data_IF_720788941691
#
_entry.id   IF_720788941691
#
_cell.length_a   1.000
_cell.length_b   1.000
_cell.length_c   1.000
_cell.angle_alpha   90.00
_cell.angle_beta   90.00
_cell.angle_gamma   90.00
#
_symmetry.space_group_name_H-M   'P 1'
#
loop_
_entity.id
_entity.type
_entity.pdbx_description
1 polymer ?
#
# COMPACT_ATOMS: atom_id res chain seq x y z
N UNK A 1 18.33 -6.48 -4.69
CA UNK A 1 17.97 -6.42 -6.24
C UNK A 1 16.28 -7.53 -6.31
N UNK A 2 15.75 -6.49 -6.95
CA UNK A 2 14.44 -7.73 -7.26
C UNK A 2 14.47 -8.97 -7.81
N UNK A 3 13.86 -9.53 -7.98
CA UNK A 3 13.81 -10.92 -8.88
C UNK A 3 13.33 -10.63 -10.40
N UNK A 4 13.81 -11.20 -11.25
CA UNK A 4 13.47 -10.56 -12.55
C UNK A 4 11.81 -11.10 -13.34
N UNK A 5 11.34 -12.10 -12.19
CA UNK A 5 9.89 -12.04 -12.16
C UNK A 5 8.62 -11.17 -11.94
N UNK A 6 9.30 -10.46 -10.99
CA UNK A 6 8.56 -8.99 -9.89
C UNK A 6 8.69 -7.73 -10.89
N UNK A 7 9.97 -7.59 -11.56
CA UNK A 7 10.49 -6.95 -12.63
C UNK A 7 9.50 -7.16 -13.91
N UNK A 8 9.36 -8.10 -14.63
CA UNK A 8 8.50 -8.38 -15.58
C UNK A 8 7.22 -8.02 -15.41
N UNK A 9 6.68 -8.49 -14.11
CA UNK A 9 5.13 -8.04 -13.49
C UNK A 9 4.60 -7.10 -13.19
N UNK A 10 5.73 -6.18 -12.61
CA UNK A 10 5.18 -4.48 -12.68
C UNK A 10 5.54 -4.04 -13.57
N UNK A 11 6.01 -4.07 -14.91
CA UNK A 11 6.38 -3.59 -15.93
C UNK A 11 7.90 -2.94 -15.77
N UNK A 12 8.13 -2.66 -17.28
CA UNK A 12 9.02 -1.48 -17.25
C UNK A 12 8.80 0.01 -17.57
N UNK A 13 9.35 1.03 -17.32
CA UNK A 13 9.07 2.38 -17.79
C UNK A 13 9.00 2.62 -19.91
N UNK A 14 7.90 2.66 -20.01
CA UNK A 14 7.56 3.25 -21.85
C UNK A 14 8.70 4.19 -21.99
N UNK A 15 9.67 4.23 -22.33
CA UNK A 15 10.46 5.22 -23.04
C UNK A 15 9.90 6.35 -24.36
N UNK A 16 8.73 5.26 -24.73
CA UNK A 16 8.37 5.90 -26.17
C UNK A 16 7.32 7.14 -26.31
N UNK A 17 7.17 7.28 -24.85
CA UNK A 17 5.26 8.30 -25.07
C UNK A 17 5.47 9.70 -25.09
N UNK A 18 5.62 10.49 -25.83
CA UNK A 18 5.75 11.84 -26.04
C UNK A 18 5.36 12.38 -24.67
N UNK A 19 5.97 13.11 -24.10
CA UNK A 19 5.77 14.26 -23.58
C UNK A 19 4.53 15.08 -23.40
N UNK A 20 3.36 15.16 -23.66
CA UNK A 20 2.37 15.53 -24.33
C UNK A 20 1.89 16.05 -22.40
N UNK A 21 1.92 17.66 -21.92
CA UNK A 21 1.63 18.18 -21.18
C UNK A 21 0.06 18.25 -21.17
N UNK A 22 -0.78 17.84 -21.65
CA UNK A 22 -2.29 17.87 -22.46
C UNK A 22 -3.12 16.85 -20.84
N UNK A 23 -2.10 16.90 -20.16
CA UNK A 23 -2.74 16.19 -18.66
C UNK A 23 -4.08 17.24 -18.85
N UNK A 24 -5.37 16.79 -19.11
CA UNK A 24 -6.27 17.58 -18.89
C UNK A 24 -6.68 17.53 -17.06
N UNK A 25 -7.04 18.71 -16.75
CA UNK A 25 -7.22 19.06 -15.11
C UNK A 25 -8.74 18.72 -14.59
N UNK A 26 -9.55 17.35 -15.41
CA UNK A 26 -10.42 16.98 -14.93
C UNK A 26 -10.39 15.60 -14.82
N UNK A 27 -9.56 14.78 -14.80
CA UNK A 27 -9.01 13.52 -14.20
C UNK A 27 -8.37 13.52 -12.88
N UNK A 28 -8.63 13.18 -11.75
CA UNK A 28 -7.81 13.15 -10.80
C UNK A 28 -7.23 11.88 -10.60
N UNK A 29 -5.61 12.47 -11.87
CA UNK A 29 -4.80 11.32 -11.64
C UNK A 29 -4.65 11.07 -10.42
N UNK A 30 -4.00 9.68 -9.81
CA UNK A 30 -3.53 9.37 -8.49
C UNK A 30 -2.11 9.73 -8.65
N UNK A 31 -1.90 10.06 -7.33
CA UNK A 31 -0.65 10.41 -6.87
C UNK A 31 0.53 10.01 -7.36
N UNK A 32 0.73 8.43 -7.96
CA UNK A 32 1.53 8.05 -8.69
C UNK A 32 1.67 7.96 -10.20
N UNK A 33 0.15 8.18 -10.57
CA UNK A 33 0.25 8.34 -12.61
C UNK A 33 1.19 9.90 -12.76
N UNK A 34 2.23 10.36 -12.09
CA UNK A 34 2.87 11.52 -12.48
C UNK A 34 4.24 10.93 -13.22
N UNK A 35 4.33 9.26 -12.98
CA UNK A 35 5.48 8.76 -13.63
C UNK A 35 4.41 8.00 -14.88
N UNK A 36 4.73 8.21 -15.98
CA UNK A 36 4.32 7.00 -17.24
C UNK A 36 4.85 5.63 -17.08
N UNK A 37 4.14 5.52 -15.95
CA UNK A 37 4.51 3.93 -15.69
C UNK A 37 3.54 3.11 -15.22
N UNK A 38 2.91 2.04 -16.13
CA UNK A 38 2.24 0.55 -16.23
C UNK A 38 2.45 -0.67 -15.64
N UNK A 39 1.69 -1.03 -14.92
CA UNK A 39 1.78 -2.40 -14.79
C UNK A 39 1.94 -3.33 -16.04
N UNK A 40 3.10 -4.45 -16.13
CA UNK A 40 3.31 -5.09 -17.64
C UNK A 40 1.53 -5.25 -17.97
N UNK A 41 0.98 -5.39 -19.43
CA UNK A 41 -0.17 -5.33 -20.37
C UNK A 41 -0.19 -6.77 -19.74
N UNK A 42 0.56 -8.12 -19.80
CA UNK A 42 -0.09 -9.42 -19.65
C UNK A 42 -0.55 -9.66 -18.31
N UNK A 43 -0.30 -8.61 -17.25
CA UNK A 43 -0.42 -8.66 -15.78
C UNK A 43 -2.05 -7.90 -16.38
N UNK A 44 -2.45 -6.65 -16.78
CA UNK A 44 -3.52 -6.40 -16.41
C UNK A 44 -4.63 -6.86 -17.31
N UNK A 45 -3.91 -7.28 -18.23
CA UNK A 45 -5.14 -8.29 -19.36
C UNK A 45 -5.44 -9.12 -18.91
N UNK A 46 -4.73 -9.95 -17.70
CA UNK A 46 -5.28 -11.67 -17.14
C UNK A 46 -4.84 -11.35 -15.25
N UNK A 47 -6.42 -11.49 -15.03
CA UNK A 47 -7.16 -10.85 -14.04
C UNK A 47 -6.18 -12.50 -12.95
N UNK A 48 -6.15 -13.45 -13.29
CA UNK A 48 -5.19 -14.39 -12.54
C UNK A 48 -3.58 -14.03 -12.31
N UNK A 49 -3.04 -13.28 -13.05
CA UNK A 49 -1.38 -12.94 -13.10
C UNK A 49 -1.66 -11.50 -12.01
N UNK A 50 -2.80 -10.54 -12.29
CA UNK A 50 -3.15 -9.53 -11.41
C UNK A 50 -3.03 -10.33 -9.57
N UNK A 51 -3.74 -11.63 -9.35
CA UNK A 51 -4.15 -11.50 -8.21
C UNK A 51 -2.78 -12.40 -7.48
N UNK A 52 -2.31 -12.84 -8.52
CA UNK A 52 -1.24 -13.88 -8.05
C UNK A 52 0.00 -12.85 -7.57
N UNK A 53 0.27 -11.54 -8.62
CA UNK A 53 0.83 -10.22 -7.67
C UNK A 53 0.57 -9.54 -6.85
N UNK A 54 -0.46 -9.73 -6.54
CA UNK A 54 -1.25 -9.13 -5.34
C UNK A 54 -0.76 -9.81 -3.93
N UNK A 55 -1.14 -11.33 -4.50
CA UNK A 55 -0.84 -12.34 -3.20
C UNK A 55 0.53 -12.33 -3.16
N UNK A 56 1.65 -12.45 -3.85
CA UNK A 56 3.12 -12.28 -3.72
C UNK A 56 3.58 -10.99 -2.42
N UNK A 57 3.03 -9.46 -3.25
CA UNK A 57 3.10 -8.46 -1.96
C UNK A 57 2.54 -8.68 -0.96
N UNK A 58 1.24 -9.12 -0.62
CA UNK A 58 1.06 -9.75 0.81
C UNK A 58 1.75 -10.66 1.10
N UNK A 59 2.41 -11.36 0.87
CA UNK A 59 3.38 -12.27 1.15
C UNK A 59 4.77 -11.40 1.66
N UNK A 60 5.62 -10.39 0.81
CA UNK A 60 6.68 -9.63 0.98
C UNK A 60 6.44 -8.43 1.86
N UNK A 61 5.43 -7.95 2.13
CA UNK A 61 4.86 -7.56 3.57
C UNK A 61 5.29 -8.51 4.87
N UNK A 62 4.43 -9.43 4.96
CA UNK A 62 4.64 -10.51 5.76
C UNK A 62 5.90 -10.70 6.63
N UNK A 63 6.84 -11.06 5.71
CA UNK A 63 8.38 -11.81 5.71
C UNK A 63 9.11 -10.77 5.31
N UNK A 64 8.88 -9.57 5.07
CA UNK A 64 10.54 -8.38 4.78
C UNK A 64 10.59 -7.46 5.54
N UNK A 65 8.86 -7.00 6.03
CA UNK A 65 8.55 -5.74 6.69
C UNK A 65 9.68 -5.59 8.01
N UNK A 66 10.18 -6.65 8.09
CA UNK A 66 11.40 -6.21 9.67
C UNK A 66 12.91 -6.34 8.99
N UNK A 67 13.16 -6.44 7.63
CA UNK A 67 14.58 -6.26 7.32
C UNK A 67 14.73 -5.02 6.64
N UNK A 68 15.70 -4.41 7.27
CA UNK A 68 16.21 -2.80 7.15
C UNK A 68 16.32 -2.47 5.74
N UNK A 69 17.62 -3.53 5.36
CA UNK A 69 18.14 -3.48 3.84
C UNK A 69 17.48 -3.10 3.14
N UNK A 70 16.12 -3.80 3.11
CA UNK A 70 15.25 -4.08 2.27
C UNK A 70 14.22 -2.96 1.67
N UNK A 71 13.90 -2.35 2.93
CA UNK A 71 12.75 -1.67 3.45
C UNK A 71 12.31 -0.13 1.81
N UNK A 72 13.62 0.21 1.37
CA UNK A 72 13.69 0.95 0.37
C UNK A 72 13.18 0.50 -1.07
N UNK A 73 13.78 -1.01 -0.95
CA UNK A 73 12.60 -1.51 -2.27
C UNK A 73 11.70 -2.08 -2.29
N UNK A 74 11.28 -2.38 -1.39
CA UNK A 74 9.82 -2.57 -0.66
C UNK A 74 8.68 -1.32 -1.00
N UNK A 75 9.58 -0.28 -0.65
CA UNK A 75 8.31 0.97 -0.65
C UNK A 75 8.63 1.07 -1.83
N UNK A 76 9.61 1.32 -3.12
CA UNK A 76 9.50 1.49 -4.22
C UNK A 76 8.60 0.25 -5.38
N UNK A 77 8.71 -1.07 -4.50
CA UNK A 77 7.49 -1.70 -5.29
C UNK A 77 6.29 -1.89 -5.09
N UNK A 78 6.24 -1.67 -3.70
CA UNK A 78 4.51 -1.00 -3.02
C UNK A 78 4.53 0.24 -3.76
N UNK A 79 4.68 1.42 -3.63
CA UNK A 79 4.37 2.64 -5.21
C UNK A 79 4.21 2.01 -6.10
N UNK A 80 4.69 1.18 -6.68
CA UNK A 80 4.65 0.20 -8.20
C UNK A 80 3.30 -0.16 -8.31
N UNK A 81 2.81 -0.79 -7.27
CA UNK A 81 2.05 -1.71 -7.39
C UNK A 81 0.63 -1.29 -7.04
N UNK A 82 0.99 -0.36 -5.46
CA UNK A 82 -0.68 0.48 -5.71
C UNK A 82 -1.27 2.09 -6.07
N UNK A 83 -0.03 2.42 -6.73
CA UNK A 83 -0.25 3.90 -6.72
C UNK A 83 0.22 4.20 -7.96
N UNK A 84 0.16 3.34 -9.10
CA UNK A 84 0.83 3.97 -10.38
C UNK A 84 0.05 2.60 -11.45
N UNK A 85 -0.59 2.06 -11.11
CA UNK A 85 -1.61 1.65 -11.95
C UNK A 85 -2.88 2.79 -12.03
N UNK A 86 -3.92 2.91 -13.14
CA UNK A 86 -4.86 4.08 -13.27
C UNK A 86 -6.07 2.89 -12.10
N UNK A 87 -6.91 3.99 -11.44
CA UNK A 87 -7.73 3.73 -10.58
C UNK A 87 -8.74 3.03 -10.84
N UNK A 88 -8.69 2.65 -11.91
CA UNK A 88 -9.88 1.69 -12.63
C UNK A 88 -9.02 0.52 -12.54
N UNK A 89 -7.72 0.30 -12.30
CA UNK A 89 -7.25 -1.00 -12.13
C UNK A 89 -6.80 -1.15 -10.67
N UNK A 90 -7.16 -0.72 -9.95
CA UNK A 90 -6.84 -1.01 -8.61
C UNK A 90 -7.87 -1.84 -7.47
N UNK A 91 -8.78 -2.57 -8.73
CA UNK A 91 -9.41 -3.21 -7.82
C UNK A 91 -8.88 -4.67 -7.19
N UNK A 92 -7.82 -5.15 -7.25
CA UNK A 92 -7.09 -6.34 -6.57
C UNK A 92 -6.63 -5.85 -5.27
N UNK A 93 -5.90 -4.40 -5.80
CA UNK A 93 -5.02 -3.64 -4.60
C UNK A 93 -6.44 -3.82 -3.45
N UNK A 94 -7.01 -2.69 -3.76
CA UNK A 94 -8.26 -2.49 -2.84
C UNK A 94 -8.99 -3.89 -2.42
N UNK A 95 -8.64 -4.81 -2.68
CA UNK A 95 -8.82 -5.95 -2.05
C UNK A 95 -7.81 -6.42 -0.90
N UNK A 96 -6.98 -6.57 -1.32
CA UNK A 96 -5.85 -7.12 -0.51
C UNK A 96 -5.33 -6.24 0.20
N UNK A 97 -5.50 -4.67 0.32
CA UNK A 97 -5.78 -3.99 1.26
C UNK A 97 -6.67 -3.56 2.26
N UNK A 98 -7.86 -4.14 1.99
CA UNK A 98 -8.79 -4.50 2.75
C UNK A 98 -8.49 -5.81 3.80
N UNK A 99 -8.08 -7.01 2.81
CA UNK A 99 -7.62 -8.17 4.05
C UNK A 99 -6.56 -7.84 4.80
N UNK A 100 -5.48 -7.21 4.71
CA UNK A 100 -4.51 -7.14 5.38
C UNK A 100 -5.05 -5.90 6.37
N UNK A 101 -5.38 -4.92 6.29
CA UNK A 101 -6.51 -3.80 7.13
C UNK A 101 -7.21 -4.41 8.31
N UNK A 102 -8.09 -5.48 7.77
CA UNK A 102 -9.15 -6.27 8.45
C UNK A 102 -8.57 -7.37 9.24
N UNK A 103 -7.76 -7.81 9.28
CA UNK A 103 -6.83 -9.13 10.03
C UNK A 103 -5.68 -8.30 11.05
N UNK A 104 -6.07 -8.50 12.17
CA UNK A 104 -5.27 -8.35 13.05
C UNK A 104 -3.62 -8.61 13.32
N UNK A 105 -3.48 -9.72 12.97
CA UNK A 105 -2.18 -10.06 12.32
C UNK A 105 -1.07 -9.70 11.28
N UNK A 106 -2.14 -9.35 10.15
CA UNK A 106 -1.29 -8.73 9.59
C UNK A 106 -1.18 -7.23 9.80
N UNK A 107 -2.23 -6.72 10.02
CA UNK A 107 -1.98 -4.97 10.79
C UNK A 107 -0.57 -5.10 11.78
N UNK A 108 -0.44 -6.03 12.46
CA UNK A 108 0.85 -6.11 13.14
C UNK A 108 1.58 -6.37 13.05
N UNK A 109 1.67 -6.85 11.68
CA UNK A 109 3.17 -6.68 10.57
C UNK A 109 3.20 -5.33 9.80
N UNK A 110 2.13 -4.98 9.65
CA UNK A 110 2.20 -3.32 9.32
C UNK A 110 3.08 -2.17 10.17
N UNK A 111 2.36 -2.43 11.26
CA UNK A 111 2.35 -1.57 12.69
C UNK A 111 4.46 -1.52 12.73
N UNK A 112 4.54 -3.34 13.01
CA UNK A 112 5.99 -3.32 13.38
C UNK A 112 6.93 -2.80 12.23
N UNK A 113 6.53 -3.06 11.24
CA UNK A 113 7.36 -2.17 10.07
C UNK A 113 7.65 -0.79 10.18
N UNK A 114 6.85 -0.50 10.23
CA UNK A 114 6.26 1.44 10.60
C UNK A 114 7.39 1.52 11.81
N UNK A 115 7.28 1.33 12.68
CA UNK A 115 8.14 1.38 14.04
C UNK A 115 9.41 1.04 13.37
N UNK A 116 9.61 -0.38 13.28
CA UNK A 116 11.11 -0.43 13.05
C UNK A 116 12.73 0.01 12.32
N UNK A 117 11.20 0.76 10.68
CA UNK A 117 11.77 1.37 9.90
C UNK A 117 11.50 2.79 9.76
N UNK A 118 11.06 3.27 11.34
CA UNK A 118 10.51 4.86 11.41
C UNK A 118 10.15 5.78 10.52
N UNK A 119 9.36 4.95 9.42
CA UNK A 119 8.58 5.27 8.19
C UNK A 119 7.15 4.70 7.89
N UNK A 120 6.06 6.06 8.03
CA UNK A 120 4.67 5.44 7.81
C UNK A 120 4.61 5.22 6.27
N UNK A 121 5.63 5.68 5.41
CA UNK A 121 5.49 5.43 3.93
C UNK A 121 4.71 4.63 3.43
N UNK A 122 4.84 2.61 3.91
CA UNK A 122 3.56 1.42 3.41
C UNK A 122 2.32 2.25 3.79
N UNK A 123 2.20 2.33 5.24
CA UNK A 123 0.77 3.19 5.60
C UNK A 123 0.32 3.81 4.44
N UNK A 124 0.90 4.84 4.42
CA UNK A 124 0.75 6.00 3.90
C UNK A 124 -0.52 5.49 2.36
N UNK A 125 1.01 4.84 1.62
CA UNK A 125 0.48 4.09 0.30
C UNK A 125 -0.76 3.13 0.34
N UNK A 126 -0.63 2.61 1.36
CA UNK A 126 -1.91 1.45 1.40
C UNK A 126 -3.38 2.79 1.73
N UNK A 127 -3.44 3.57 2.42
CA UNK A 127 -4.61 5.09 2.75
C UNK A 127 -4.66 5.31 1.52
N UNK A 128 -3.90 6.46 0.60
CA UNK A 128 -3.63 6.71 -0.25
C UNK A 128 -4.15 6.12 -1.75
N UNK A 129 -3.71 5.10 -1.66
CA UNK A 129 -4.52 3.87 -2.79
C UNK A 129 -5.94 3.76 -2.36
N UNK A 130 -6.53 3.27 -1.27
CA UNK A 130 -7.75 3.41 -0.95
C UNK A 130 -8.77 4.61 -1.15
N UNK A 131 -8.12 5.80 -0.82
CA UNK A 131 -8.87 7.10 -0.80
C UNK A 131 -8.79 7.25 -1.74
N UNK A 132 -7.60 7.33 -2.73
CA UNK A 132 -7.96 7.86 -4.60
C UNK A 132 -9.38 6.93 -4.95
N UNK A 133 -9.56 5.80 -4.80
CA UNK A 133 -10.14 4.53 -5.59
C UNK A 133 -11.48 4.78 -4.66
N UNK A 134 -11.53 5.49 -3.59
CA UNK A 134 -12.97 6.03 -2.72
C UNK A 134 -14.05 7.10 -3.48
N UNK A 135 -13.12 7.79 -4.70
CA UNK A 135 -14.16 8.90 -5.46
C UNK A 135 -15.12 8.72 -6.13
N UNK A 136 -15.94 9.10 -5.99
CA UNK A 136 -17.07 9.20 -6.76
C UNK A 136 -17.42 8.66 -8.13
N UNK A 137 -16.33 8.88 -8.89
CA UNK A 137 -16.69 9.03 -10.31
C UNK A 137 -16.57 7.84 -10.55
N UNK A 138 -15.74 7.01 -10.00
CA UNK A 138 -15.07 5.50 -9.99
C UNK A 138 -15.88 4.48 -9.98
N UNK A 139 -16.22 3.30 -10.56
CA UNK A 139 -16.98 2.28 -10.34
C UNK A 139 -16.63 1.52 -8.81
N UNK A 140 -14.80 1.93 -8.54
CA UNK A 140 -14.51 1.07 -7.68
C UNK A 140 -14.84 1.70 -6.26
N UNK A 141 -15.46 3.05 -6.57
CA UNK A 141 -15.36 3.92 -5.14
C UNK A 141 -16.18 2.72 -3.85
N UNK A 142 -17.59 2.13 -4.23
CA UNK A 142 -18.21 1.54 -3.31
C UNK A 142 -17.57 0.33 -2.74
N UNK A 143 -16.28 -0.42 -3.31
CA UNK A 143 -15.67 -1.36 -2.74
C UNK A 143 -14.98 -0.36 -1.77
N UNK A 144 -13.98 0.22 -2.16
CA UNK A 144 -12.99 0.95 -1.70
C UNK A 144 -14.03 1.67 -0.14
N UNK A 145 -14.98 2.41 -0.52
CA UNK A 145 -15.65 2.55 0.93
C UNK A 145 -15.87 1.56 1.53
N UNK A 146 -15.96 0.72 1.55
CA UNK A 146 -15.94 -0.82 2.22
C UNK A 146 -15.18 -1.58 2.28
N UNK A 147 -14.04 -1.25 1.87
CA UNK A 147 -12.40 -1.02 2.56
C UNK A 147 -11.89 -0.19 3.31
N UNK A 148 -12.34 0.86 3.35
CA UNK A 148 -12.17 1.69 4.49
C UNK A 148 -13.08 1.28 5.57
N UNK A 149 -14.27 0.92 5.93
CA UNK A 149 -15.02 0.25 6.93
C UNK A 149 -14.48 -0.80 7.90
N UNK A 150 -14.23 -2.13 6.62
CA UNK A 150 -13.09 -2.70 7.09
C UNK A 150 -12.15 -2.88 7.81
N UNK A 151 -11.27 -1.87 7.21
CA UNK A 151 -9.86 -1.27 8.23
C UNK A 151 -10.54 -0.48 9.53
N UNK A 152 -11.44 0.35 9.58
CA UNK A 152 -11.33 1.00 10.76
C UNK A 152 -12.16 -0.24 11.30
N UNK A 153 -12.59 -0.95 11.37
CA UNK A 153 -13.00 -2.03 12.31
C UNK A 153 -12.10 -2.88 12.48
N UNK A 154 -10.90 -3.37 11.89
CA UNK A 154 -9.69 -4.02 12.12
C UNK A 154 -8.46 -3.52 12.57
N UNK A 155 -8.81 -1.92 12.44
CA UNK A 155 -7.83 -1.06 13.95
C UNK A 155 -8.34 -1.04 14.80
N UNK A 156 -9.80 -1.09 14.94
CA UNK A 156 -10.57 -0.83 16.40
C UNK A 156 -10.44 -2.46 17.20
N UNK A 157 -10.58 -3.52 16.60
CA UNK A 157 -10.38 -5.33 16.76
C UNK A 157 -8.78 -4.96 17.32
N UNK A 158 -7.65 -4.43 16.52
CA UNK A 158 -6.55 -4.89 17.21
C UNK A 158 -6.04 -3.80 18.53
N UNK A 159 -6.76 -2.68 18.47
CA UNK A 159 -6.08 -1.45 19.93
C UNK A 159 -6.94 -2.56 20.79
N UNK A 160 -8.04 -3.31 20.88
CA UNK A 160 -8.82 -4.11 21.83
C UNK A 160 -7.58 -5.11 22.31
N UNK A 161 -6.88 -5.63 21.32
CA UNK A 161 -5.48 -6.67 21.21
C UNK A 161 -4.27 -6.39 21.63
N UNK A 162 -3.92 -6.43 23.06
CA UNK A 162 -2.80 -5.50 23.70
C UNK A 162 -1.43 -6.40 23.45
N UNK A 163 -1.41 -7.93 23.35
CA UNK A 163 -0.65 -8.98 23.19
C UNK A 163 -0.14 -8.96 22.08
N UNK A 164 -0.47 -8.69 20.88
CA UNK A 164 -0.06 -9.14 19.44
C UNK A 164 1.24 -8.12 19.27
N UNK A 165 1.70 -7.37 19.76
CA UNK A 165 2.98 -6.44 19.80
C UNK A 165 4.15 -6.85 20.30
N UNK A 166 5.36 -7.27 19.72
CA UNK A 166 6.41 -7.81 20.19
C UNK A 166 6.89 -6.86 21.52
N UNK A 167 7.73 -7.30 22.25
CA UNK A 167 8.12 -6.76 23.24
C UNK A 167 9.53 -5.44 22.46
N UNK A 168 10.34 -6.02 21.34
CA UNK A 168 11.06 -5.18 20.44
C UNK A 168 10.14 -3.93 19.95
N UNK A 169 9.12 -3.94 19.33
CA UNK A 169 8.51 -3.18 18.85
C UNK A 169 7.66 -2.20 19.90
N UNK A 170 7.42 -2.48 21.16
CA UNK A 170 6.46 -1.89 21.90
C UNK A 170 7.83 -1.30 22.69
N UNK A 171 8.93 -1.58 22.79
CA UNK A 171 9.89 -0.66 23.74
C UNK A 171 10.28 0.39 22.65
N UNK A 172 10.11 0.32 21.63
CA UNK A 172 10.80 1.19 20.32
C UNK A 172 9.75 2.07 20.00
N UNK A 173 8.42 1.87 20.60
CA UNK A 173 6.83 2.47 20.47
C UNK A 173 7.23 3.37 21.81
N UNK A 174 7.41 2.96 22.97
CA UNK A 174 7.78 4.45 23.92
C UNK A 174 8.86 4.88 24.13
N UNK A 175 9.58 4.18 22.85
CA UNK A 175 11.02 5.13 23.40
C UNK A 175 10.51 6.34 22.02
N UNK A 176 9.49 6.08 20.86
CA UNK A 176 9.36 7.38 20.06
C UNK A 176 8.41 8.36 20.32
N UNK A 177 7.85 7.78 21.25
CA UNK A 177 6.36 8.43 22.36
C UNK A 177 6.29 8.51 23.38
N UNK A 178 6.92 9.03 24.76
CA UNK A 178 7.57 8.80 26.09
C UNK A 178 6.26 9.00 26.66
N UNK A 179 5.47 10.49 25.65
CA UNK A 179 4.38 10.79 25.79
C UNK A 179 3.15 10.86 24.84
N UNK A 180 1.93 10.51 25.92
CA UNK A 180 0.70 10.81 25.09
C UNK A 180 0.20 12.72 24.90
N UNK A 181 1.38 13.31 25.45
CA UNK A 181 1.05 14.40 25.26
C UNK A 181 1.82 15.36 23.76
N UNK A 182 2.22 14.39 23.55
CA UNK A 182 3.47 15.12 22.34
C UNK A 182 2.51 15.05 20.94
N UNK A 183 1.18 14.51 20.55
CA UNK A 183 0.13 14.34 19.86
C UNK A 183 -0.45 15.51 19.17
N UNK A 184 -0.68 16.59 20.18
CA UNK A 184 -0.76 17.92 19.82
C UNK A 184 -0.71 18.99 19.91
N UNK A 185 0.19 19.30 18.95
CA UNK A 185 0.44 20.50 18.85
C UNK A 185 -0.73 21.48 18.99
N UNK A 186 -0.51 23.16 19.78
CA UNK A 186 -2.12 23.56 19.19
C UNK A 186 -1.94 24.04 18.14
#
# INVERSE_FOLDING_TARGET
>A
KLCPLMIRLLGVPDRNVPDNPSISTEEPLGQGQMAKFTLSPAVVANPEATRVLYQILEQLIRIMAGIPSVNSVLEALFHKAFLFPKIEQRAEAVRIIKKILSDRLRLNDIISSCVRSRSLSLWRMLIVCVAECAQPQYEIAIEAVRACGSMLQGILNYCESPDLLDEETRWKLKEMFPSLADVNPP
#
